data_IF_703625266518
#
_entry.id   IF_703625266518
#
_cell.length_a   1.000
_cell.length_b   1.000
_cell.length_c   1.000
_cell.angle_alpha   90.00
_cell.angle_beta   90.00
_cell.angle_gamma   90.00
#
_symmetry.space_group_name_H-M   'P 1'
#
loop_
_entity.id
_entity.type
_entity.pdbx_description
1 polymer ?
#
# COMPACT_ATOMS: atom_id res chain seq x y z
N UNK A 1 6.76 -20.91 0.59
CA UNK A 1 7.10 -19.23 1.36
C UNK A 1 6.65 -19.10 3.24
N UNK A 2 7.06 -18.23 4.09
CA UNK A 2 6.38 -18.24 5.23
C UNK A 2 5.93 -16.51 5.29
N UNK A 3 4.57 -16.35 5.54
CA UNK A 3 4.05 -15.29 5.50
C UNK A 3 4.39 -14.34 6.35
N UNK A 4 5.21 -14.88 8.16
CA UNK A 4 6.06 -14.04 9.11
C UNK A 4 7.06 -13.40 8.37
N UNK A 5 7.54 -14.48 7.51
CA UNK A 5 9.48 -14.02 6.99
C UNK A 5 8.88 -13.02 6.13
N UNK A 6 8.04 -12.96 5.16
CA UNK A 6 7.73 -12.16 3.94
C UNK A 6 7.54 -10.90 4.70
N UNK A 7 6.42 -11.18 5.60
CA UNK A 7 5.99 -9.83 6.36
C UNK A 7 6.66 -9.02 6.55
N UNK A 8 7.84 -9.37 7.88
CA UNK A 8 8.84 -8.64 8.32
C UNK A 8 9.57 -7.92 7.51
N UNK A 9 10.35 -9.05 5.92
CA UNK A 9 11.04 -8.44 5.22
C UNK A 9 10.57 -6.94 4.33
N UNK A 10 8.93 -7.02 4.35
CA UNK A 10 8.42 -5.97 3.48
C UNK A 10 8.19 -4.62 4.68
N UNK A 11 7.86 -5.12 5.66
CA UNK A 11 8.13 -4.07 6.66
C UNK A 11 9.06 -3.22 6.48
N UNK A 12 10.25 -4.16 6.21
CA UNK A 12 11.60 -3.35 6.41
C UNK A 12 12.03 -2.66 4.96
N UNK A 13 11.68 -3.02 4.15
CA UNK A 13 12.04 -2.42 2.56
C UNK A 13 11.10 -1.32 2.72
N UNK A 14 9.96 -1.29 3.74
CA UNK A 14 9.11 0.08 3.61
C UNK A 14 9.89 1.23 4.16
N UNK A 15 11.14 1.43 5.33
CA UNK A 15 11.55 1.41 6.19
C UNK A 15 10.72 1.65 7.25
N UNK A 16 10.05 0.84 7.81
CA UNK A 16 9.48 0.85 8.87
C UNK A 16 10.12 -0.41 9.93
N UNK A 17 10.00 -0.21 11.01
CA UNK A 17 9.99 -1.91 11.69
C UNK A 17 8.82 -2.37 12.55
N UNK A 18 8.74 -3.40 13.22
CA UNK A 18 7.28 -3.80 13.88
C UNK A 18 6.87 -2.68 15.06
N UNK A 19 7.49 -2.02 15.07
CA UNK A 19 7.08 -0.80 16.39
C UNK A 19 6.54 -0.17 15.53
N UNK A 20 6.47 0.41 14.56
CA UNK A 20 5.00 1.95 13.73
C UNK A 20 4.26 0.36 13.19
N UNK A 21 3.98 -0.67 13.57
CA UNK A 21 2.75 -1.33 13.03
C UNK A 21 1.89 -0.93 14.18
N UNK A 22 0.60 -0.22 13.74
CA UNK A 22 -0.77 -0.27 14.44
C UNK A 22 -1.39 -1.07 14.43
N UNK A 23 -1.80 -1.59 13.63
CA UNK A 23 -2.77 -3.01 13.45
C UNK A 23 -2.17 -3.91 11.84
N UNK A 24 -2.63 -5.12 12.20
CA UNK A 24 -3.05 -6.51 11.05
C UNK A 24 -4.28 -6.75 11.23
N UNK A 25 -4.90 -6.63 9.95
CA UNK A 25 -6.11 -7.00 9.93
C UNK A 25 -6.58 -6.48 8.35
N UNK A 26 -8.31 -6.13 8.69
CA UNK A 26 -8.53 -6.52 7.05
C UNK A 26 -8.55 -4.59 6.61
N UNK A 27 -8.47 -4.61 5.24
CA UNK A 27 -8.61 -2.97 5.34
C UNK A 27 -9.61 -2.22 5.36
N UNK A 28 -11.10 -2.70 5.15
CA UNK A 28 -11.75 -2.21 5.84
C UNK A 28 -11.95 -1.99 7.18
N UNK A 29 -10.95 -2.10 7.97
CA UNK A 29 -10.81 -1.62 9.52
C UNK A 29 -11.92 -2.61 10.06
N UNK A 30 -12.53 -3.32 10.01
CA UNK A 30 -13.60 -4.16 10.85
C UNK A 30 -12.95 -4.98 11.74
N UNK A 31 -11.56 -5.68 11.21
CA UNK A 31 -10.85 -6.75 11.80
C UNK A 31 -9.33 -6.01 12.18
N UNK A 32 -9.11 -6.48 13.47
CA UNK A 32 -7.73 -6.00 13.62
C UNK A 32 -6.97 -6.46 14.97
N UNK A 33 -5.55 -6.66 14.80
CA UNK A 33 -4.83 -7.13 16.10
C UNK A 33 -3.44 -6.26 16.14
N UNK A 34 -2.96 -6.08 17.47
CA UNK A 34 -1.40 -5.64 17.00
C UNK A 34 -0.46 -6.71 16.83
N UNK A 35 0.68 -6.44 16.33
CA UNK A 35 1.41 -7.05 16.09
C UNK A 35 2.14 -8.12 17.46
N UNK A 36 1.64 -8.08 18.36
CA UNK A 36 2.41 -9.20 18.93
C UNK A 36 1.51 -10.18 19.24
N UNK A 37 0.40 -9.91 18.64
CA UNK A 37 -0.88 -11.15 18.27
C UNK A 37 -0.80 -11.43 17.12
N UNK A 38 -0.51 -10.68 16.01
CA UNK A 38 -0.63 -11.11 14.74
C UNK A 38 1.04 -12.15 14.44
N UNK A 39 2.05 -11.90 14.88
CA UNK A 39 2.96 -12.75 14.57
C UNK A 39 2.90 -14.45 15.06
N UNK A 40 2.60 -14.84 15.61
CA UNK A 40 2.00 -16.21 15.72
C UNK A 40 0.64 -16.68 14.35
N UNK A 41 0.01 -15.69 13.96
CA UNK A 41 -1.10 -15.99 13.11
C UNK A 41 -0.58 -15.67 11.74
N UNK A 42 0.20 -14.90 11.32
CA UNK A 42 0.92 -14.94 10.60
C UNK A 42 2.26 -16.03 9.73
N UNK A 43 2.35 -16.55 10.77
CA UNK A 43 3.34 -18.23 10.96
C UNK A 43 3.18 -19.37 10.47
N UNK A 44 2.61 -19.01 8.81
CA UNK A 44 2.51 -19.64 8.21
C UNK A 44 2.41 -19.82 6.92
N UNK A 45 3.29 -21.38 6.46
CA UNK A 45 3.52 -21.60 5.46
C UNK A 45 2.65 -21.73 4.22
N UNK A 46 3.12 -20.72 2.42
CA UNK A 46 1.87 -20.91 1.60
C UNK A 46 2.60 -20.99 0.75
N UNK A 47 2.10 -21.26 -0.52
CA UNK A 47 2.28 -20.93 -1.89
C UNK A 47 2.05 -19.74 -2.78
N UNK A 48 3.11 -19.18 -3.04
CA UNK A 48 3.44 -17.62 -3.09
C UNK A 48 3.33 -17.89 -4.42
N UNK A 49 3.38 -18.19 -5.73
CA UNK A 49 3.60 -18.72 -7.22
C UNK A 49 3.13 -19.74 -7.73
N UNK A 50 2.34 -20.15 -7.16
CA UNK A 50 1.32 -21.45 -8.22
C UNK A 50 0.10 -21.28 -7.51
N UNK A 51 -0.99 -21.70 -8.14
CA UNK A 51 -2.42 -21.91 -8.06
C UNK A 51 -3.05 -20.63 -7.85
N UNK A 52 -4.05 -21.17 -6.61
CA UNK A 52 -5.09 -19.65 -6.57
C UNK A 52 -4.34 -18.82 -5.54
N UNK A 53 -4.88 -17.70 -5.55
CA UNK A 53 -4.30 -16.62 -4.23
C UNK A 53 -4.72 -17.89 -3.23
N UNK A 54 -4.11 -17.60 -1.77
CA UNK A 54 -4.63 -18.28 -0.57
C UNK A 54 -4.36 -17.52 0.21
N UNK A 55 -3.41 -16.08 0.72
CA UNK A 55 -4.08 -15.29 1.65
C UNK A 55 -4.83 -14.34 1.25
N UNK A 56 -5.79 -13.90 2.20
CA UNK A 56 -6.65 -13.24 2.82
C UNK A 56 -6.31 -11.66 1.70
N UNK A 57 -7.40 -11.06 0.45
CA UNK A 57 -6.59 -10.20 -0.11
C UNK A 57 -6.86 -8.80 0.20
N UNK A 58 -7.69 -8.67 1.36
CA UNK A 58 -7.97 -7.36 1.85
C UNK A 58 -7.04 -7.70 3.14
N UNK A 59 -6.63 -8.67 3.20
CA UNK A 59 -4.79 -8.24 4.84
C UNK A 59 -4.03 -7.35 4.39
N UNK A 60 -4.05 -6.86 5.97
CA UNK A 60 -3.40 -5.20 5.44
C UNK A 60 -2.49 -5.35 7.26
N UNK A 61 -1.20 -4.71 6.35
CA UNK A 61 -0.44 -3.86 8.11
C UNK A 61 -0.34 -2.56 7.72
N UNK A 62 -0.93 -2.13 8.62
CA UNK A 62 -1.23 -0.65 8.45
C UNK A 62 -0.04 0.33 9.72
N UNK A 63 0.67 1.20 9.28
CA UNK A 63 1.61 1.80 9.91
C UNK A 63 0.46 2.77 10.85
N UNK A 64 1.72 3.00 11.81
CA UNK A 64 1.20 4.76 12.53
C UNK A 64 1.67 5.67 11.76
N UNK A 65 1.96 5.56 10.70
CA UNK A 65 2.62 7.09 9.69
C UNK A 65 0.88 7.16 8.92
N UNK A 66 0.57 6.18 8.62
CA UNK A 66 -0.79 6.50 7.89
C UNK A 66 -0.41 5.48 6.20
N UNK A 67 0.85 4.72 6.17
CA UNK A 67 1.02 3.84 5.38
C UNK A 67 0.31 2.96 5.91
N UNK A 68 0.99 1.59 4.70
CA UNK A 68 0.36 0.25 4.72
C UNK A 68 0.71 -0.45 3.48
N UNK A 69 0.66 -1.79 4.15
CA UNK A 69 1.01 -3.20 3.25
C UNK A 69 0.16 -3.69 2.89
N UNK A 70 -0.30 -3.95 1.56
CA UNK A 70 -1.56 -4.75 1.10
C UNK A 70 -1.29 -5.77 0.42
N UNK A 71 -1.95 -6.67 0.17
CA UNK A 71 -1.93 -7.99 -0.65
C UNK A 71 -2.22 -7.47 -2.37
N UNK A 72 -1.26 -8.32 -2.75
CA UNK A 72 -1.17 -7.87 -4.29
C UNK A 72 -0.85 -9.54 -4.85
N UNK A 73 -1.18 -9.87 -6.52
CA UNK A 73 -1.80 -10.80 -6.61
C UNK A 73 -1.55 -11.09 -8.37
N UNK A 74 -0.80 -11.73 -9.19
CA UNK A 74 -1.03 -12.05 -10.23
C UNK A 74 -0.54 -13.30 -10.60
N UNK A 75 -1.75 -13.76 -11.29
CA UNK A 75 -1.62 -15.25 -11.87
C UNK A 75 -1.46 -16.43 -11.00
N UNK A 76 -1.60 -16.27 -9.83
CA UNK A 76 -1.12 -16.79 -8.69
C UNK A 76 -0.32 -16.67 -7.84
N UNK A 77 0.88 -15.85 -7.98
CA UNK A 77 1.92 -15.07 -7.44
C UNK A 77 1.17 -14.35 -6.22
N UNK A 78 1.37 -13.84 -5.50
CA UNK A 78 0.96 -13.19 -4.55
C UNK A 78 2.53 -12.48 -3.83
N UNK A 79 2.33 -11.34 -3.60
CA UNK A 79 3.04 -10.52 -2.52
C UNK A 79 2.58 -9.35 -1.68
N UNK A 80 3.33 -8.49 -0.46
CA UNK A 80 3.14 -7.19 0.04
C UNK A 80 3.09 -6.20 -1.06
N UNK A 81 2.47 -5.06 -1.24
CA UNK A 81 2.95 -4.06 -1.90
C UNK A 81 2.87 -2.82 -1.01
N UNK A 82 3.62 -1.69 -1.04
CA UNK A 82 3.43 -0.62 0.11
C UNK A 82 2.86 0.03 -0.73
N UNK A 83 1.56 0.76 0.52
CA UNK A 83 1.06 2.33 0.19
C UNK A 83 1.85 3.56 0.85
N UNK A 84 2.35 4.48 0.49
CA UNK A 84 3.06 5.18 1.42
C UNK A 84 1.50 5.93 2.15
N UNK A 85 1.58 6.93 3.17
CA UNK A 85 0.95 7.67 3.48
C UNK A 85 0.18 8.30 2.86
N UNK A 86 -1.03 8.94 2.41
CA UNK A 86 -1.36 10.20 1.78
C UNK A 86 -1.48 11.24 1.55
N UNK A 87 -0.13 12.29 1.22
CA UNK A 87 -0.27 13.64 2.43
C UNK A 87 -0.02 14.71 0.68
N UNK A 88 -0.86 15.61 1.49
CA UNK A 88 -1.10 16.84 0.31
C UNK A 88 0.49 17.49 0.29
N UNK A 89 0.12 18.62 -0.80
CA UNK A 89 1.31 19.37 -0.86
C UNK A 89 1.54 20.65 -0.10
N UNK A 90 3.03 20.58 0.04
CA UNK A 90 3.37 22.03 1.10
C UNK A 90 2.75 23.25 1.10
N UNK A 91 2.75 23.35 -0.27
CA UNK A 91 1.78 24.30 -0.76
C UNK A 91 0.97 23.87 -1.97
N UNK A 92 -0.26 24.39 -2.22
CA UNK A 92 -1.16 24.09 -2.62
C UNK A 92 -1.08 24.57 -4.15
N UNK A 93 -1.18 24.52 -4.71
CA UNK A 93 -1.00 25.09 -6.22
C UNK A 93 -2.31 24.63 -6.75
N UNK A 94 -2.72 25.76 -7.66
CA UNK A 94 -3.67 25.70 -8.65
C UNK A 94 -3.99 24.75 -9.69
N UNK A 95 -5.17 24.70 -10.01
CA UNK A 95 -5.83 23.52 -11.27
C UNK A 95 -6.64 23.92 -11.86
N UNK A 96 -7.02 23.62 -13.03
CA UNK A 96 -8.40 24.24 -13.49
C UNK A 96 -9.14 22.88 -14.50
N UNK A 97 -8.35 21.53 -14.59
CA UNK A 97 -8.93 21.05 -15.48
C UNK A 97 -8.79 19.32 -14.72
N UNK A 98 -9.85 18.77 -14.90
CA UNK A 98 -9.77 17.09 -14.58
C UNK A 98 -9.79 16.84 -15.34
N UNK A 99 -10.73 16.76 -16.71
CA UNK A 99 -10.59 15.64 -17.72
C UNK A 99 -9.16 14.82 -18.90
N UNK A 100 -9.09 14.33 -18.73
CA UNK A 100 -8.07 13.57 -19.48
C UNK A 100 -8.50 13.64 -20.99
N UNK A 101 -7.52 14.17 -21.50
CA UNK A 101 -6.68 14.21 -22.87
C UNK A 101 -6.43 12.87 -23.18
N UNK A 102 -6.76 12.55 -24.58
CA UNK A 102 -5.60 11.66 -25.37
C UNK A 102 -4.44 11.21 -25.35
N UNK A 103 -3.55 12.82 -25.57
CA UNK A 103 -2.40 13.17 -24.51
C UNK A 103 -1.94 12.93 -23.35
N UNK A 104 -2.72 13.08 -22.14
CA UNK A 104 -2.05 13.67 -20.99
C UNK A 104 -3.24 12.19 -20.15
N UNK A 105 -2.15 11.94 -19.08
CA UNK A 105 -2.47 10.73 -18.44
C UNK A 105 -2.55 11.23 -16.90
N UNK A 106 -2.43 12.53 -16.40
CA UNK A 106 -2.32 12.92 -14.84
C UNK A 106 -2.54 14.12 -14.89
N UNK A 107 -3.23 14.57 -13.50
CA UNK A 107 -3.77 16.13 -13.73
C UNK A 107 -2.82 17.31 -13.74
N UNK A 108 -1.33 16.89 -13.46
CA UNK A 108 -0.33 17.66 -14.01
C UNK A 108 0.10 17.94 -15.15
N UNK A 109 -0.49 16.67 -15.97
CA UNK A 109 -0.16 16.98 -17.51
C UNK A 109 -1.25 17.90 -18.09
N UNK A 110 -2.25 17.47 -18.26
CA UNK A 110 -3.40 18.28 -18.43
C UNK A 110 -3.00 19.74 -18.19
N UNK A 111 -2.21 20.16 -16.89
CA UNK A 111 -2.89 21.53 -16.49
C UNK A 111 -1.19 22.20 -16.51
N UNK A 112 -0.03 21.30 -17.22
CA UNK A 112 1.42 21.60 -17.48
C UNK A 112 1.46 23.03 -17.87
N UNK A 113 0.40 23.58 -19.11
CA UNK A 113 0.83 25.06 -19.72
C UNK A 113 0.07 25.60 -18.60
N UNK A 114 -0.68 25.38 -18.16
CA UNK A 114 -1.54 26.60 -17.55
C UNK A 114 -0.43 27.43 -16.06
N UNK A 115 0.61 26.11 -15.67
CA UNK A 115 0.97 25.98 -14.71
C UNK A 115 2.56 27.50 -15.17
N UNK A 116 2.99 27.13 -16.52
CA UNK A 116 3.88 28.24 -16.98
C UNK A 116 3.13 29.56 -17.46
N UNK A 117 1.46 29.88 -16.96
CA UNK A 117 1.57 31.31 -17.82
C UNK A 117 1.02 31.45 -16.61
N UNK A 118 1.30 30.85 -15.18
CA UNK A 118 0.47 31.86 -14.33
C UNK A 118 1.76 33.15 -14.17
N UNK A 119 2.67 33.16 -14.34
CA UNK A 119 3.53 34.41 -14.18
C UNK A 119 3.52 35.87 -14.53
#
# INVERSE_FOLDING_TARGET
MNLLDETKGAISQSEHSTDDVRFVGSRDGKLGIPWSQAEPVLDIDYDDGYGSQEIAADLVVAFTDGGFLRREEYDGSEWWEYEPPFRGPETQKPFRLVKLTYSADSLEDINYPMEATEE
#
